data_IF_151809632398
#
_entry.id   IF_151809632398
#
_cell.length_a   1.000
_cell.length_b   1.000
_cell.length_c   1.000
_cell.angle_alpha   90.00
_cell.angle_beta   90.00
_cell.angle_gamma   90.00
#
_symmetry.space_group_name_H-M   'P 1'
#
loop_
_entity.id
_entity.type
_entity.pdbx_description
1 polymer ?
#
# COMPACT_ATOMS: atom_id res chain seq x y z
N UNK A 1 -24.71 21.01 9.36
CA UNK A 1 -23.07 20.79 8.48
C UNK A 1 -22.29 21.59 9.77
N UNK A 2 -21.04 20.76 10.29
CA UNK A 2 -20.44 21.55 11.57
C UNK A 2 -19.38 22.47 10.70
N UNK A 3 -18.97 23.71 11.48
CA UNK A 3 -17.68 24.41 10.10
C UNK A 3 -16.31 23.72 11.55
N UNK A 4 -15.17 24.44 11.10
CA UNK A 4 -13.95 24.04 11.13
C UNK A 4 -14.02 24.58 12.66
N UNK A 5 -14.34 26.00 13.30
CA UNK A 5 -14.44 25.89 14.50
C UNK A 5 -15.69 25.42 15.37
N UNK A 6 -16.50 24.93 14.93
CA UNK A 6 -17.69 24.04 16.02
C UNK A 6 -16.68 22.54 15.89
N UNK A 7 -16.27 22.19 15.32
CA UNK A 7 -15.30 20.71 14.97
C UNK A 7 -14.06 20.78 16.49
N UNK A 8 -13.15 22.55 16.14
CA UNK A 8 -12.36 22.41 16.94
C UNK A 8 -12.57 22.85 18.49
N UNK A 9 -14.02 23.45 18.54
CA UNK A 9 -14.12 23.84 19.91
C UNK A 9 -14.79 22.64 20.98
N UNK A 10 -15.04 21.34 20.13
CA UNK A 10 -15.41 19.98 20.53
C UNK A 10 -14.36 19.59 21.35
N UNK A 11 -14.32 19.25 22.79
CA UNK A 11 -13.81 18.40 23.80
C UNK A 11 -13.16 17.17 23.18
N UNK A 12 -12.13 16.60 23.91
CA UNK A 12 -11.55 15.43 23.27
C UNK A 12 -12.28 14.17 23.46
N UNK A 13 -12.74 14.24 24.32
CA UNK A 13 -14.07 12.82 24.26
C UNK A 13 -15.53 12.84 23.95
N UNK A 14 -15.86 14.20 23.05
CA UNK A 14 -16.98 14.47 22.25
C UNK A 14 -16.50 14.05 20.68
N UNK A 15 -15.10 14.30 20.66
CA UNK A 15 -14.34 14.09 19.31
C UNK A 15 -14.09 12.39 19.37
N UNK A 16 -13.56 12.05 20.14
CA UNK A 16 -13.50 10.77 20.36
C UNK A 16 -14.69 9.44 20.25
N UNK A 17 -15.34 9.94 21.07
CA UNK A 17 -17.01 9.83 20.67
C UNK A 17 -17.71 9.18 19.02
N UNK A 18 -17.55 10.63 18.98
CA UNK A 18 -18.32 10.74 17.73
C UNK A 18 -17.59 9.46 16.22
N UNK A 19 -16.05 9.64 16.63
CA UNK A 19 -15.21 9.29 15.77
C UNK A 19 -15.20 7.42 16.08
N UNK A 20 -15.45 7.17 17.08
CA UNK A 20 -15.91 5.75 17.44
C UNK A 20 -17.17 5.42 16.76
N UNK A 21 -18.37 6.30 16.83
CA UNK A 21 -19.53 6.01 16.41
C UNK A 21 -19.70 5.65 14.90
N UNK A 22 -18.71 6.83 14.17
CA UNK A 22 -18.33 6.66 12.65
C UNK A 22 -17.60 5.13 12.55
N UNK A 23 -16.85 4.93 13.15
CA UNK A 23 -16.22 3.73 13.39
C UNK A 23 -16.82 2.29 13.35
N UNK A 24 -18.10 1.97 14.20
CA UNK A 24 -18.72 1.40 14.35
C UNK A 24 -19.85 1.58 13.50
N UNK A 25 -20.53 2.42 13.11
CA UNK A 25 -21.39 2.26 11.67
C UNK A 25 -20.88 1.52 10.74
N UNK A 26 -19.72 1.76 10.33
CA UNK A 26 -18.62 1.70 8.88
C UNK A 26 -18.14 0.00 9.05
N UNK A 27 -18.12 -0.40 10.07
CA UNK A 27 -17.83 -2.02 10.43
C UNK A 27 -19.26 -2.56 10.95
N UNK A 28 -20.49 -2.33 10.93
CA UNK A 28 -21.50 -2.63 10.90
C UNK A 28 -22.23 -2.92 9.58
N UNK A 29 -21.64 -2.32 8.67
CA UNK A 29 -21.78 -2.15 7.21
C UNK A 29 -23.50 -1.41 7.21
N UNK A 30 -23.62 -0.48 8.36
CA UNK A 30 -24.76 0.26 8.57
C UNK A 30 -24.82 1.58 7.72
N UNK A 31 -24.93 1.79 6.31
CA UNK A 31 -25.11 2.29 5.48
C UNK A 31 -25.79 3.69 5.76
N UNK A 32 -26.42 3.76 6.30
CA UNK A 32 -27.90 4.56 6.55
C UNK A 32 -27.21 5.26 7.77
N UNK A 33 -26.99 4.79 9.00
CA UNK A 33 -26.12 5.60 9.82
C UNK A 33 -24.98 6.21 9.78
N UNK A 34 -23.90 5.67 8.63
CA UNK A 34 -22.73 6.27 8.34
C UNK A 34 -23.15 7.46 7.63
N UNK A 35 -24.31 7.85 6.28
CA UNK A 35 -24.36 9.60 5.53
C UNK A 35 -25.31 9.56 6.41
N UNK A 36 -26.40 9.21 7.81
CA UNK A 36 -26.55 10.11 8.71
C UNK A 36 -25.43 11.15 9.41
N UNK A 37 -24.54 9.97 10.02
CA UNK A 37 -23.32 10.88 10.85
C UNK A 37 -22.62 12.22 10.10
N UNK A 38 -22.40 11.51 8.97
CA UNK A 38 -21.50 12.40 7.72
C UNK A 38 -21.77 14.08 7.07
N UNK A 39 -23.67 13.53 6.92
CA UNK A 39 -24.45 14.73 6.79
C UNK A 39 -24.25 15.96 7.49
N UNK A 40 -24.01 15.63 9.08
CA UNK A 40 -23.31 17.16 9.42
C UNK A 40 -22.37 17.42 9.64
N UNK A 41 -21.18 16.67 8.97
CA UNK A 41 -19.44 16.71 9.16
C UNK A 41 -19.03 16.73 7.92
N UNK A 42 -18.85 18.27 6.67
CA UNK A 42 -17.97 18.27 5.77
C UNK A 42 -16.57 17.37 5.59
N UNK A 43 -16.68 16.88 4.44
CA UNK A 43 -15.31 16.52 3.96
C UNK A 43 -13.97 17.14 4.45
N UNK A 44 -13.87 18.36 4.60
CA UNK A 44 -12.50 18.79 3.94
C UNK A 44 -12.56 19.40 5.73
N UNK A 45 -13.28 19.72 6.53
CA UNK A 45 -13.30 20.25 7.85
C UNK A 45 -12.96 18.94 9.06
N UNK A 46 -13.79 17.87 8.22
CA UNK A 46 -13.60 16.56 9.44
C UNK A 46 -12.66 15.86 9.17
N UNK A 47 -12.27 15.37 7.50
CA UNK A 47 -10.64 14.40 7.57
C UNK A 47 -9.94 15.38 7.31
N UNK A 48 -9.82 16.86 6.57
CA UNK A 48 -8.33 17.08 6.42
C UNK A 48 -7.88 18.10 7.07
N UNK A 49 -8.72 18.72 7.53
CA UNK A 49 -8.25 19.95 8.95
C UNK A 49 -7.62 19.08 10.01
N UNK A 50 -6.52 19.33 10.67
CA UNK A 50 -6.34 19.08 12.05
C UNK A 50 -6.99 19.81 12.95
N UNK A 51 -7.44 19.09 14.38
CA UNK A 51 -8.52 19.81 15.09
C UNK A 51 -7.94 19.57 16.97
N UNK A 52 -6.60 18.33 17.07
CA UNK A 52 -5.90 18.16 18.08
C UNK A 52 -4.57 17.35 17.83
N UNK A 53 -4.06 18.22 18.81
CA UNK A 53 -2.49 17.57 19.08
C UNK A 53 -2.85 16.16 19.89
N UNK A 54 -2.55 15.13 19.93
CA UNK A 54 -2.04 14.07 20.51
C UNK A 54 -0.66 13.98 20.51
N UNK A 55 -0.13 14.01 22.00
CA UNK A 55 1.31 13.82 22.58
C UNK A 55 1.34 12.50 22.88
N UNK A 56 1.90 11.23 21.93
CA UNK A 56 2.40 10.00 22.59
C UNK A 56 4.28 9.87 22.15
N UNK A 57 5.36 9.51 23.35
CA UNK A 57 6.44 9.30 22.44
C UNK A 57 7.23 10.37 22.65
N UNK A 58 7.25 11.50 22.77
CA UNK A 58 7.86 13.08 22.95
C UNK A 58 7.61 13.22 21.45
N UNK A 59 6.67 13.08 20.94
CA UNK A 59 6.06 13.47 19.83
C UNK A 59 4.51 13.80 19.48
N UNK A 60 4.15 15.29 19.17
CA UNK A 60 3.04 15.89 18.84
C UNK A 60 2.37 15.40 17.41
N UNK A 61 1.19 14.68 17.10
CA UNK A 61 0.46 14.32 16.09
C UNK A 61 -0.62 15.07 16.19
N UNK A 62 -0.66 15.96 14.77
CA UNK A 62 -2.18 16.44 14.53
C UNK A 62 -3.09 15.84 14.30
N UNK A 63 -4.06 15.78 14.55
CA UNK A 63 -5.26 14.78 13.73
C UNK A 63 -6.61 15.08 13.23
N UNK A 64 -6.82 14.92 12.10
CA UNK A 64 -8.16 15.00 11.97
C UNK A 64 -9.03 14.82 12.79
N UNK A 65 -10.43 15.12 12.96
CA UNK A 65 -11.51 14.43 13.56
C UNK A 65 -11.97 12.60 13.01
N UNK A 66 -11.87 12.40 11.66
CA UNK A 66 -11.79 11.14 11.36
C UNK A 66 -10.25 10.81 10.30
N UNK A 67 -9.79 9.81 9.96
CA UNK A 67 -8.93 9.47 9.45
C UNK A 67 -9.45 9.15 8.09
N UNK A 68 -8.91 9.41 6.93
CA UNK A 68 -9.15 8.57 5.56
C UNK A 68 -8.83 7.23 5.39
N UNK A 69 -7.81 7.10 5.74
CA UNK A 69 -7.18 5.45 5.62
C UNK A 69 -7.67 4.87 6.24
N UNK A 70 -8.07 5.27 7.72
CA UNK A 70 -8.49 4.02 8.69
C UNK A 70 -10.08 3.89 8.27
N UNK A 71 -11.03 5.28 8.08
CA UNK A 71 -12.05 5.09 7.71
C UNK A 71 -12.34 4.27 6.63
N UNK A 72 -11.59 4.15 5.26
CA UNK A 72 -11.50 3.52 3.68
C UNK A 72 -10.82 2.15 4.15
N UNK A 73 -10.16 1.55 5.20
CA UNK A 73 -9.35 0.58 5.64
C UNK A 73 -10.95 -0.33 6.30
N UNK A 74 -10.98 0.45 7.30
CA UNK A 74 -12.61 -0.49 7.79
C UNK A 74 -13.85 -0.71 7.27
N UNK A 75 -13.99 0.43 5.77
CA UNK A 75 -15.07 0.05 5.54
C UNK A 75 -14.47 -0.77 4.43
N UNK A 76 -13.09 -1.58 3.59
CA UNK A 76 -12.94 -2.25 3.22
C UNK A 76 -12.82 -3.99 4.00
N UNK A 77 -12.77 -3.65 5.36
CA UNK A 77 -13.00 -5.33 6.10
C UNK A 77 -14.11 -5.22 6.42
N UNK A 78 -15.42 -4.18 5.66
CA UNK A 78 -16.94 -4.45 6.74
C UNK A 78 -17.35 -5.13 5.01
N UNK A 79 -16.85 -4.13 3.95
CA UNK A 79 -17.14 -4.88 2.54
C UNK A 79 -16.60 -6.47 2.29
N UNK A 80 -15.57 -7.14 2.67
CA UNK A 80 -15.14 -8.25 2.57
C UNK A 80 -15.83 -9.13 4.23
N UNK A 81 -16.74 -9.06 4.79
CA UNK A 81 -17.35 -9.59 6.00
C UNK A 81 -18.87 -9.60 5.16
N UNK A 82 -19.33 -8.48 4.45
CA UNK A 82 -20.60 -8.61 4.12
C UNK A 82 -20.84 -8.47 2.18
N UNK A 83 -20.31 -9.89 1.81
CA UNK A 83 -20.18 -10.37 0.93
C UNK A 83 -20.30 -9.70 -0.08
N UNK A 84 -18.54 -8.87 -0.63
CA UNK A 84 -18.59 -7.50 -1.16
C UNK A 84 -19.53 -6.65 -1.35
N UNK A 85 -20.28 -6.90 -0.42
CA UNK A 85 -20.98 -4.87 -0.63
C UNK A 85 -20.22 -3.52 -0.51
N UNK A 86 -20.09 -3.08 -1.33
CA UNK A 86 -19.71 -1.83 -1.58
C UNK A 86 -19.92 -0.53 -1.34
N UNK A 87 -20.90 -0.86 -0.82
CA UNK A 87 -22.18 0.74 -0.70
C UNK A 87 -21.36 1.81 0.12
N UNK A 88 -20.79 1.33 1.21
CA UNK A 88 -20.00 2.13 1.75
C UNK A 88 -19.04 2.76 1.28
N UNK A 89 -18.25 2.12 0.50
CA UNK A 89 -17.06 2.31 0.09
C UNK A 89 -17.62 3.13 -1.29
N UNK A 90 -18.28 3.02 -1.99
CA UNK A 90 -18.69 3.76 -3.17
C UNK A 90 -19.03 5.31 -2.69
N UNK A 91 -20.14 4.91 -1.58
CA UNK A 91 -20.63 6.71 -0.96
C UNK A 91 -19.23 6.87 -0.39
N UNK A 92 -18.42 6.70 0.51
CA UNK A 92 -17.61 7.24 1.01
C UNK A 92 -16.74 8.37 -0.17
N UNK A 93 -16.15 7.65 -1.14
CA UNK A 93 -15.94 7.97 -2.44
C UNK A 93 -16.56 8.63 -3.48
N UNK A 94 -17.89 8.05 -3.79
CA UNK A 94 -18.25 9.20 -5.09
C UNK A 94 -19.52 10.36 -4.47
N UNK A 95 -20.09 9.68 -3.25
CA UNK A 95 -20.87 10.49 -2.80
C UNK A 95 -20.57 11.65 -1.86
N UNK A 96 -19.47 11.13 -0.67
CA UNK A 96 -18.97 12.30 0.10
C UNK A 96 -17.10 12.67 -0.30
N UNK A 97 -17.00 12.01 -0.68
CA UNK A 97 -15.99 12.70 -1.85
C UNK A 97 -14.41 12.27 -0.98
N UNK A 98 -14.02 11.36 -0.41
CA UNK A 98 -12.61 10.99 0.07
C UNK A 98 -11.83 10.84 -0.89
N UNK A 99 -10.64 10.82 -1.07
CA UNK A 99 -10.08 10.25 -1.91
C UNK A 99 -8.44 9.69 -2.10
N UNK A 100 -8.37 8.98 -2.61
CA UNK A 100 -6.46 8.37 -2.10
C UNK A 100 -5.96 9.45 -2.99
N UNK A 101 -6.34 10.14 -4.25
CA UNK A 101 -5.63 10.47 -5.53
C UNK A 101 -4.29 11.45 -4.68
N UNK A 102 -4.30 12.20 -3.52
CA UNK A 102 -3.11 12.63 -2.76
C UNK A 102 -2.41 11.53 -2.12
N UNK A 103 -1.57 10.81 -2.60
CA UNK A 103 -0.78 9.73 -1.78
C UNK A 103 -0.69 9.96 -0.21
N UNK A 104 -0.30 11.08 0.13
CA UNK A 104 -0.29 11.01 1.76
C UNK A 104 -1.07 9.98 2.36
N UNK A 105 -2.22 10.40 2.48
CA UNK A 105 -3.87 9.40 2.26
C UNK A 105 -3.88 8.30 2.31
N UNK A 106 -3.18 7.40 1.70
CA UNK A 106 -2.28 6.16 1.58
C UNK A 106 -2.11 5.56 2.89
N UNK A 107 -2.21 6.63 3.85
CA UNK A 107 -1.77 6.07 5.36
C UNK A 107 -2.58 6.84 6.49
N UNK A 108 -2.31 6.05 7.44
CA UNK A 108 -3.07 6.33 8.83
C UNK A 108 -2.03 7.26 9.48
N UNK A 109 -3.10 8.50 10.36
CA UNK A 109 -2.27 8.96 11.27
C UNK A 109 -1.13 9.49 11.53
N UNK A 110 -0.13 8.20 12.67
CA UNK A 110 1.20 8.01 12.97
C UNK A 110 2.20 7.83 11.79
N UNK A 111 1.57 7.52 11.06
CA UNK A 111 2.74 6.92 9.93
C UNK A 111 2.97 8.10 8.75
N UNK A 112 1.93 9.38 8.90
CA UNK A 112 2.29 10.45 7.64
C UNK A 112 3.01 11.21 8.12
N UNK A 113 3.07 11.27 9.43
CA UNK A 113 4.86 12.00 9.78
C UNK A 113 6.19 11.31 9.20
N UNK A 114 5.82 10.28 9.29
CA UNK A 114 7.27 9.53 8.54
C UNK A 114 7.01 9.30 6.97
N UNK A 115 6.32 10.17 6.41
CA UNK A 115 6.49 10.34 4.83
C UNK A 115 7.28 11.56 4.95
N UNK A 116 8.65 11.08 4.12
CA UNK A 116 9.66 12.23 3.70
C UNK A 116 9.10 12.32 1.90
N UNK A 117 8.51 11.99 1.09
CA UNK A 117 7.71 12.22 -0.05
C UNK A 117 6.96 11.11 -0.13
N UNK A 118 5.58 11.70 -0.61
CA UNK A 118 4.60 11.23 -1.67
C UNK A 118 3.96 11.91 -2.63
N UNK A 119 4.60 11.45 -4.12
CA UNK A 119 4.26 12.14 -5.23
C UNK A 119 3.15 11.23 -6.04
N UNK A 120 2.83 11.67 -7.47
CA UNK A 120 2.49 10.07 -8.12
C UNK A 120 2.65 9.32 -8.42
N UNK A 121 4.07 9.10 -8.27
CA UNK A 121 4.82 7.53 -8.24
C UNK A 121 5.14 6.58 -6.94
N UNK A 122 5.21 7.39 -5.91
CA UNK A 122 5.72 6.82 -4.88
C UNK A 122 5.30 7.57 -3.75
N UNK A 123 5.12 6.59 -2.50
CA UNK A 123 5.67 7.32 -1.10
C UNK A 123 6.78 6.32 -0.71
N UNK A 124 7.59 7.65 -0.04
CA UNK A 124 8.63 7.04 0.41
C UNK A 124 8.71 6.82 1.33
N UNK A 125 8.89 6.23 2.62
CA UNK A 125 9.26 6.36 4.33
C UNK A 125 10.82 6.67 4.92
N UNK A 126 10.34 7.53 6.07
CA UNK A 126 11.47 7.49 6.61
C UNK A 126 11.62 6.12 7.36
N UNK A 127 13.11 6.16 8.11
CA UNK A 127 13.67 4.72 8.81
C UNK A 127 13.32 4.86 10.13
N UNK A 128 12.68 4.32 10.27
CA UNK A 128 11.96 4.25 12.37
C UNK A 128 13.02 3.39 12.74
N UNK A 129 13.67 3.80 13.90
CA UNK A 129 14.24 3.00 14.90
C UNK A 129 13.72 2.04 15.80
N UNK A 130 13.67 0.90 15.44
CA UNK A 130 12.76 -0.04 16.23
C UNK A 130 11.76 -0.56 15.61
N UNK A 131 11.04 0.05 15.03
CA UNK A 131 10.42 -0.46 13.64
C UNK A 131 10.46 -0.97 12.30
N UNK A 132 10.95 -1.63 12.12
CA UNK A 132 11.31 -2.04 10.68
C UNK A 132 9.89 -2.40 9.81
N UNK A 133 8.58 -2.04 9.66
CA UNK A 133 7.39 -2.57 9.23
C UNK A 133 6.35 -1.13 9.07
N UNK A 134 6.74 0.05 8.84
CA UNK A 134 6.11 0.95 8.64
C UNK A 134 4.95 1.14 7.55
N UNK A 135 5.46 0.33 6.45
CA UNK A 135 4.67 0.37 5.39
C UNK A 135 3.45 -0.10 5.73
N UNK A 136 3.51 -1.48 6.65
CA UNK A 136 2.53 -2.37 7.58
C UNK A 136 0.90 -1.04 7.32
N UNK A 137 1.07 -0.08 8.01
CA UNK A 137 0.13 0.52 7.34
C UNK A 137 -0.38 2.11 6.85
N UNK A 138 0.35 1.53 5.63
CA UNK A 138 -0.25 2.23 4.21
C UNK A 138 -1.45 1.01 3.68
N UNK A 139 -2.44 1.66 3.42
CA UNK A 139 -4.03 1.26 3.48
C UNK A 139 -4.35 -0.14 2.97
N UNK A 140 -3.35 -0.23 1.73
CA UNK A 140 -3.13 -1.73 0.99
C UNK A 140 -2.69 -2.66 1.70
N UNK A 141 -1.58 -2.25 2.17
CA UNK A 141 -0.90 -3.38 2.61
C UNK A 141 -1.50 -3.69 4.26
N UNK A 142 -1.77 -2.61 4.79
CA UNK A 142 -2.67 -3.05 5.76
C UNK A 142 -4.21 -3.98 5.83
N UNK A 143 -4.67 -3.64 5.22
CA UNK A 143 -5.85 -4.12 4.26
C UNK A 143 -5.41 -5.99 3.90
N UNK A 144 -4.11 -6.01 3.05
CA UNK A 144 -3.82 -7.28 3.20
C UNK A 144 -3.14 -8.15 4.29
N UNK A 145 -2.80 -7.18 5.09
CA UNK A 145 -1.63 -8.36 6.16
C UNK A 145 -3.14 -8.22 7.28
N UNK A 146 -3.92 -7.64 7.09
CA UNK A 146 -5.36 -7.81 8.66
C UNK A 146 -5.76 -8.59 8.61
N UNK A 147 -6.73 -9.15 7.18
CA UNK A 147 -7.36 -10.26 6.89
C UNK A 147 -6.68 -11.57 6.99
N UNK A 148 -7.62 -12.58 7.36
CA UNK A 148 -7.32 -14.22 7.10
C UNK A 148 -7.40 -14.45 5.60
N UNK A 149 -8.00 -14.10 5.02
CA UNK A 149 -8.54 -14.24 3.21
C UNK A 149 -8.48 -12.89 2.50
N UNK A 150 -6.85 -12.30 2.27
CA UNK A 150 -7.35 -11.37 1.21
C UNK A 150 -8.54 -11.23 0.35
N UNK A 151 -9.14 -10.19 0.13
CA UNK A 151 -10.02 -10.34 -1.35
C UNK A 151 -9.58 -9.40 -2.53
N UNK A 152 -8.92 -9.91 -3.55
CA UNK A 152 -8.55 -9.46 -4.75
C UNK A 152 -9.00 -8.26 -5.51
N UNK A 153 -10.41 -8.13 -5.54
CA UNK A 153 -11.95 -7.36 -5.81
C UNK A 153 -11.41 -6.08 -4.83
N UNK A 154 -11.79 -6.21 -3.92
CA UNK A 154 -11.61 -5.02 -2.39
C UNK A 154 -10.32 -4.62 -3.21
N UNK A 155 -8.49 -5.14 -3.49
CA UNK A 155 -7.47 -4.59 -3.64
C UNK A 155 -7.83 -3.99 -4.77
N UNK A 156 -8.13 -4.82 -5.79
CA UNK A 156 -8.58 -4.14 -7.36
C UNK A 156 -9.33 -2.66 -7.02
N UNK A 157 -10.59 -2.52 -6.31
CA UNK A 157 -10.94 -1.77 -6.20
C UNK A 157 -10.11 -0.93 -5.44
N UNK A 158 -9.79 -0.66 -4.27
CA UNK A 158 -8.69 0.45 -3.77
C UNK A 158 -7.76 0.89 -4.65
N UNK A 159 -7.22 0.16 -5.35
CA UNK A 159 -5.87 0.66 -6.34
C UNK A 159 -6.50 1.98 -7.62
N UNK A 160 -7.65 0.98 -7.61
CA UNK A 160 -8.38 1.85 -8.98
C UNK A 160 -9.08 3.16 -8.44
N UNK A 161 -9.40 2.96 -6.86
CA UNK A 161 -9.57 4.61 -6.07
C UNK A 161 -8.23 5.66 -6.11
N UNK A 162 -6.84 4.76 -6.36
CA UNK A 162 -5.53 5.35 -6.04
C UNK A 162 -4.88 4.90 -5.23
N UNK A 163 -5.27 3.99 -4.51
CA UNK A 163 -4.12 3.02 -3.40
C UNK A 163 -3.07 2.33 -4.04
N UNK A 164 -2.05 2.80 -3.31
CA UNK A 164 -0.71 2.51 -4.18
C UNK A 164 0.28 1.63 -3.39
N UNK A 165 0.89 0.85 -4.01
CA UNK A 165 1.33 -0.44 -3.98
C UNK A 165 3.53 0.00 -3.91
N UNK A 166 3.74 1.36 -4.33
CA UNK A 166 5.00 2.15 -4.22
C UNK A 166 5.24 2.35 -3.18
N UNK A 167 5.55 1.89 -1.96
CA UNK A 167 5.42 2.50 -0.57
C UNK A 167 7.06 1.88 -0.37
N UNK A 168 7.81 2.96 -0.55
CA UNK A 168 9.36 2.35 -0.09
C UNK A 168 9.14 2.76 1.28
N UNK A 169 10.94 2.14 1.48
CA UNK A 169 11.43 2.19 2.77
C UNK A 169 12.74 3.31 2.00
N UNK A 170 13.33 4.07 3.21
CA UNK A 170 14.33 4.47 2.67
C UNK A 170 15.92 3.96 3.54
N UNK A 171 15.30 2.65 3.52
CA UNK A 171 16.70 1.53 3.70
C UNK A 171 17.87 1.21 2.31
N UNK A 172 18.72 0.97 2.75
CA UNK A 172 19.99 0.31 1.98
C UNK A 172 19.30 -0.07 0.40
N UNK A 173 18.22 -0.25 0.71
CA UNK A 173 17.54 -1.35 -0.76
C UNK A 173 16.37 -1.09 -1.06
N UNK A 174 15.69 0.26 -0.40
CA UNK A 174 14.61 1.20 -1.26
C UNK A 174 13.41 0.34 -1.60
N UNK A 175 13.34 -0.66 -0.44
CA UNK A 175 11.98 -1.65 -0.57
C UNK A 175 10.49 -1.26 -0.57
N UNK A 176 10.03 -1.92 -1.03
CA UNK A 176 8.57 -2.44 -0.62
C UNK A 176 8.35 -3.79 -0.67
N UNK A 177 6.88 -3.96 0.41
CA UNK A 177 6.55 -4.50 0.72
C UNK A 177 6.61 -6.12 0.12
N UNK A 178 6.33 -6.11 -1.43
CA UNK A 178 6.52 -6.88 -2.36
C UNK A 178 7.57 -7.78 -2.49
N UNK A 179 9.01 -6.93 -2.09
CA UNK A 179 10.40 -7.09 -2.81
C UNK A 179 10.19 -8.05 -0.90
N UNK A 180 10.30 -8.05 0.03
CA UNK A 180 10.39 -8.91 1.01
C UNK A 180 9.19 -9.84 0.91
N UNK A 181 8.67 -9.91 0.52
CA UNK A 181 7.75 -11.28 -0.80
C UNK A 181 8.15 -12.18 -1.31
N UNK A 182 8.63 -11.13 -2.07
CA UNK A 182 9.64 -12.27 -2.92
C UNK A 182 10.86 -12.59 -2.42
N UNK A 183 11.56 -12.32 -2.18
CA UNK A 183 12.94 -12.97 -1.23
C UNK A 183 12.42 -13.65 -0.07
N UNK A 184 10.80 -13.83 0.18
CA UNK A 184 11.13 -14.75 1.45
C UNK A 184 9.81 -15.91 0.88
N UNK A 185 10.00 -16.26 -0.44
CA UNK A 185 9.16 -17.04 -1.10
C UNK A 185 7.51 -17.18 -1.05
N UNK A 186 7.02 -15.84 -0.31
CA UNK A 186 5.39 -15.70 -0.13
C UNK A 186 4.76 -15.59 -1.51
N UNK A 187 4.20 -16.09 -2.35
CA UNK A 187 3.93 -16.37 -3.62
C UNK A 187 2.53 -15.89 -3.13
N UNK A 188 1.64 -16.54 -2.33
CA UNK A 188 0.40 -15.86 -2.39
C UNK A 188 0.25 -14.65 -2.03
N UNK A 189 0.60 -13.96 -1.19
CA UNK A 189 0.88 -12.87 -1.10
C UNK A 189 1.00 -11.72 -2.26
N UNK A 190 1.93 -12.12 -3.02
CA UNK A 190 2.62 -11.32 -4.39
C UNK A 190 1.45 -11.63 -4.75
N UNK A 191 0.30 -12.94 -5.65
CA UNK A 191 -0.17 -13.01 -6.42
C UNK A 191 -1.32 -12.61 -6.35
N UNK A 192 -2.00 -12.65 -5.21
CA UNK A 192 -3.30 -11.41 -4.75
C UNK A 192 -2.84 -10.13 -4.61
N UNK A 193 -1.96 -9.47 -4.66
CA UNK A 193 -1.17 -8.06 -4.59
C UNK A 193 -1.10 -7.76 -6.44
N UNK A 194 -0.52 -8.77 -7.22
CA UNK A 194 -0.26 -8.53 -8.77
C UNK A 194 -2.05 -8.75 -9.50
N UNK A 195 -2.94 -9.71 -8.61
CA UNK A 195 -3.85 -9.63 -9.79
C UNK A 195 -4.87 -8.51 -9.07
N UNK A 196 -4.58 -8.28 -7.76
CA UNK A 196 -5.02 -6.43 -7.58
C UNK A 196 -4.32 -5.30 -7.89
N UNK A 197 -3.56 -5.53 -8.84
CA UNK A 197 -3.46 -4.20 -9.92
C UNK A 197 -1.90 -3.49 -9.45
N UNK A 198 -1.07 -4.57 -8.74
CA UNK A 198 -0.12 -3.97 -8.50
C UNK A 198 1.18 -4.35 -9.58
N UNK A 199 2.14 -3.49 -10.00
CA UNK A 199 2.65 -3.87 -11.01
C UNK A 199 3.49 -4.89 -10.45
N UNK A 200 3.97 -5.90 -11.45
CA UNK A 200 4.70 -7.28 -11.75
C UNK A 200 6.31 -6.97 -11.80
N UNK A 201 6.25 -6.19 -12.55
CA UNK A 201 7.77 -5.22 -12.20
C UNK A 201 8.15 -4.27 -11.29
N UNK A 202 7.39 -4.26 -10.19
CA UNK A 202 7.77 -3.26 -9.24
C UNK A 202 9.26 -3.15 -8.83
N UNK A 203 9.78 -2.05 -8.43
CA UNK A 203 11.17 -1.60 -8.45
C UNK A 203 11.61 -1.57 -7.35
N UNK A 204 12.45 -1.08 -7.23
CA UNK A 204 13.03 -0.59 -5.60
C UNK A 204 13.75 0.74 -6.11
N UNK A 205 13.51 1.52 -4.97
CA UNK A 205 13.96 2.93 -5.02
C UNK A 205 15.50 3.33 -4.42
N UNK A 206 16.73 2.55 -4.86
CA UNK A 206 18.32 2.67 -4.66
C UNK A 206 18.34 4.16 -4.33
N UNK A 207 18.26 4.77 -5.28
CA UNK A 207 18.84 6.19 -5.63
C UNK A 207 17.65 6.77 -6.30
N UNK A 208 16.98 7.60 -6.52
CA UNK A 208 16.48 8.70 -6.92
C UNK A 208 17.00 9.00 -8.11
N UNK A 209 18.42 9.59 -8.17
CA UNK A 209 19.16 9.57 -9.15
C UNK A 209 20.08 9.02 -9.74
N UNK A 210 19.81 7.45 -9.65
CA UNK A 210 20.25 6.14 -10.25
C UNK A 210 19.27 5.22 -11.18
N UNK A 211 19.87 4.60 -11.94
CA UNK A 211 19.69 3.65 -12.85
C UNK A 211 19.28 2.34 -12.13
N UNK A 212 20.17 2.23 -11.27
CA UNK A 212 20.32 1.05 -10.49
C UNK A 212 19.11 0.52 -9.06
N UNK A 213 18.06 0.07 -10.22
CA UNK A 213 16.69 -0.71 -9.55
C UNK A 213 16.45 -2.02 -9.70
N UNK A 214 16.53 -2.61 -8.69
CA UNK A 214 15.74 -3.84 -8.98
C UNK A 214 14.63 -4.76 -8.83
N UNK A 215 14.08 -5.03 -9.81
CA UNK A 215 12.29 -6.01 -9.69
C UNK A 215 12.42 -6.66 -8.81
N UNK A 216 10.88 -6.98 -8.49
CA UNK A 216 10.63 -8.38 -7.55
C UNK A 216 11.54 -9.82 -8.41
N UNK A 217 11.48 -9.39 -9.52
CA UNK A 217 12.36 -11.11 -9.96
C UNK A 217 13.61 -11.26 -9.18
N UNK A 218 14.54 -9.76 -9.17
CA UNK A 218 16.25 -9.60 -8.50
C UNK A 218 15.61 -10.50 -7.41
N UNK A 219 15.07 -9.93 -6.83
CA UNK A 219 14.95 -10.49 -5.62
C UNK A 219 14.74 -12.17 -5.06
N UNK A 220 13.54 -12.55 -5.87
CA UNK A 220 12.88 -13.98 -6.35
C UNK A 220 14.29 -14.98 -6.89
N UNK A 221 14.99 -14.57 -7.35
CA UNK A 221 15.92 -15.19 -7.80
C UNK A 221 17.06 -15.52 -7.06
N UNK A 222 17.55 -14.20 -6.58
CA UNK A 222 18.34 -14.36 -5.72
C UNK A 222 18.99 -15.37 -4.14
N UNK A 223 17.80 -16.41 -4.21
CA UNK A 223 17.90 -17.55 -3.48
C UNK A 223 17.30 -18.52 -4.36
N UNK A 224 18.74 -20.18 -4.22
CA UNK A 224 17.74 -21.52 -4.98
C UNK A 224 16.24 -22.17 -4.24
N UNK A 225 15.21 -21.30 -3.19
CA UNK A 225 14.30 -21.85 -2.83
C UNK A 225 13.21 -21.22 -2.87
N UNK A 226 13.42 -19.82 -3.36
CA UNK A 226 12.50 -18.71 -3.61
C UNK A 226 11.89 -18.80 -5.32
N UNK A 227 11.94 -20.47 -6.00
CA UNK A 227 11.60 -20.73 -7.22
C UNK A 227 9.90 -20.79 -7.56
N UNK A 228 9.64 -20.74 -6.63
CA UNK A 228 7.95 -20.63 -6.96
C UNK A 228 7.14 -19.30 -6.96
N UNK A 229 8.10 -18.14 -6.13
CA UNK A 229 8.37 -16.58 -6.51
C UNK A 229 8.65 -16.90 -8.10
N UNK A 230 9.70 -17.03 -8.16
CA UNK A 230 10.36 -16.93 -9.77
C UNK A 230 9.00 -16.96 -10.71
N UNK A 231 8.99 -18.46 -10.86
CA UNK A 231 7.69 -19.20 -11.73
C UNK A 231 6.24 -18.28 -11.46
N UNK A 232 6.25 -17.86 -10.61
CA UNK A 232 4.41 -17.09 -10.65
C UNK A 232 5.07 -15.53 -11.25
N UNK A 233 6.30 -14.61 -11.22
CA UNK A 233 6.34 -13.84 -11.65
C UNK A 233 6.51 -13.44 -13.07
N UNK A 234 7.09 -14.86 -13.31
CA UNK A 234 7.80 -14.98 -15.22
C UNK A 234 5.75 -15.32 -15.75
N UNK A 235 5.29 -16.22 -14.88
CA UNK A 235 3.80 -16.68 -15.06
C UNK A 235 2.49 -15.36 -15.37
N UNK A 236 2.69 -14.16 -14.57
CA UNK A 236 2.17 -12.92 -14.31
C UNK A 236 2.82 -12.19 -15.39
N UNK A 237 3.93 -12.30 -16.24
CA UNK A 237 4.59 -11.56 -17.33
C UNK A 237 5.69 -10.37 -16.67
N UNK A 238 6.03 -10.90 -15.87
CA UNK A 238 7.30 -10.40 -15.51
C UNK A 238 8.50 -10.42 -16.37
N UNK A 239 9.07 -8.87 -16.48
CA UNK A 239 10.25 -8.58 -17.43
C UNK A 239 11.31 -9.56 -17.19
N UNK A 240 11.45 -11.11 -17.32
CA UNK A 240 12.26 -11.98 -17.50
C UNK A 240 13.75 -11.07 -17.89
N UNK A 241 13.86 -10.34 -18.74
CA UNK A 241 15.42 -9.43 -19.08
C UNK A 241 15.48 -7.76 -18.51
N UNK A 242 14.52 -7.21 -17.57
CA UNK A 242 14.62 -5.88 -17.06
C UNK A 242 16.40 -6.30 -16.78
N UNK A 243 16.96 -5.20 -17.30
CA UNK A 243 18.32 -4.60 -17.38
C UNK A 243 19.27 -3.71 -16.50
N UNK A 244 19.44 -4.20 -15.16
CA UNK A 244 20.46 -2.71 -14.42
C UNK A 244 21.66 -3.06 -14.27
N UNK A 245 22.27 -2.54 -14.91
CA UNK A 245 23.49 -3.13 -15.58
C UNK A 245 23.78 -4.82 -15.88
N UNK A 246 23.07 -5.51 -14.83
CA UNK A 246 23.10 -6.92 -15.11
C UNK A 246 21.47 -7.44 -14.68
N UNK A 247 21.46 -8.75 -14.94
CA UNK A 247 20.05 -9.23 -15.61
C UNK A 247 19.40 -10.13 -14.17
N UNK A 248 18.39 -10.29 -13.98
CA UNK A 248 17.82 -11.72 -13.34
C UNK A 248 18.75 -12.91 -13.51
N UNK A 249 19.06 -13.07 -14.78
CA UNK A 249 19.66 -14.45 -15.21
C UNK A 249 21.16 -14.44 -14.46
N UNK A 250 21.62 -13.14 -14.80
CA UNK A 250 23.35 -12.61 -13.72
C UNK A 250 22.91 -13.31 -12.56
N UNK A 251 21.80 -13.14 -12.02
CA UNK A 251 22.18 -12.90 -10.43
C UNK A 251 21.19 -14.24 -9.86
N UNK A 252 20.75 -14.89 -10.54
CA UNK A 252 20.09 -16.47 -10.55
C UNK A 252 20.91 -16.95 -10.04
N UNK A 253 20.24 -17.43 -8.37
CA UNK A 253 21.11 -19.18 -7.56
C UNK A 253 20.10 -19.97 -8.21
N UNK A 254 20.95 -21.03 -7.24
CA UNK A 254 20.13 -22.55 -7.92
C UNK A 254 19.88 -22.84 -9.44
N UNK A 255 19.80 -24.34 -9.46
CA UNK A 255 19.37 -24.98 -11.00
C UNK A 255 17.85 -24.25 -11.32
N UNK A 256 17.24 -24.32 -10.72
CA UNK A 256 15.62 -24.54 -10.52
C UNK A 256 15.14 -22.84 -11.59
N UNK A 257 15.57 -22.15 -10.63
CA UNK A 257 15.47 -20.23 -11.15
C UNK A 257 16.30 -20.10 -12.13
N UNK A 258 17.67 -20.56 -12.18
CA UNK A 258 18.37 -20.58 -14.11
C UNK A 258 17.73 -21.32 -15.03
N UNK A 259 17.20 -22.48 -14.56
CA UNK A 259 16.30 -23.27 -16.01
C UNK A 259 14.65 -22.58 -15.71
N UNK A 260 14.26 -22.02 -14.99
CA UNK A 260 12.62 -21.25 -15.14
C UNK A 260 13.00 -20.02 -16.30
N UNK A 261 14.03 -19.50 -15.62
CA UNK A 261 14.40 -17.98 -16.67
C UNK A 261 15.15 -18.08 -17.57
N UNK A 262 15.78 -19.20 -18.39
CA UNK A 262 16.21 -19.53 -19.29
C UNK A 262 14.77 -20.34 -20.36
N UNK A 263 14.27 -21.24 -19.51
CA UNK A 263 12.78 -21.77 -20.61
C UNK A 263 11.79 -20.63 -21.28
N UNK A 264 11.90 -19.53 -19.65
CA UNK A 264 11.28 -18.18 -20.79
C UNK A 264 12.46 -16.79 -21.48
N UNK A 265 12.92 -17.28 -21.86
CA UNK A 265 13.65 -16.41 -22.65
C UNK A 265 14.57 -15.41 -22.03
N UNK A 266 15.43 -15.51 -20.83
CA UNK A 266 16.16 -14.95 -20.13
C UNK A 266 17.44 -14.57 -20.89
N UNK A 267 18.11 -13.57 -20.79
CA UNK A 267 19.47 -13.52 -21.54
C UNK A 267 20.36 -12.80 -20.70
N UNK A 268 21.20 -13.32 -20.49
CA UNK A 268 22.60 -12.21 -19.41
C UNK A 268 22.48 -10.96 -19.97
N UNK A 269 23.27 -10.15 -19.18
CA UNK A 269 23.51 -8.60 -19.78
C UNK A 269 24.36 -8.55 -20.85
N UNK A 270 25.51 -9.55 -21.17
CA UNK A 270 26.30 -9.91 -21.87
C UNK A 270 25.79 -10.30 -23.24
N UNK A 271 24.73 -11.30 -22.89
CA UNK A 271 24.23 -11.57 -24.48
C UNK A 271 22.79 -10.46 -24.97
N UNK A 272 22.30 -9.63 -24.15
CA UNK A 272 21.77 -8.55 -24.61
C UNK A 272 22.46 -7.20 -24.53
N UNK A 273 23.51 -7.07 -24.47
CA UNK A 273 24.75 -6.32 -25.25
C UNK A 273 24.92 -6.76 -26.26
N UNK A 274 25.44 -7.27 -26.92
CA UNK A 274 25.98 -8.71 -28.10
C UNK A 274 24.59 -8.45 -29.22
N UNK A 275 23.21 -8.45 -28.69
CA UNK A 275 22.09 -8.43 -29.70
C UNK A 275 21.69 -7.00 -30.22
N UNK A 276 22.02 -6.21 -29.25
CA UNK A 276 21.54 -4.49 -29.45
C UNK A 276 22.60 -3.83 -29.78
N UNK A 277 23.89 -3.75 -29.75
CA UNK A 277 25.12 -3.41 -30.15
C UNK A 277 25.86 -4.09 -31.57
#
# INVERSE_FOLDING_TARGET
MKTLEDIKAMSFEEKMQIQKQLFDFISNNDLENVKNLLKDYPIKESFYEAHFTYHHNNEDYELSLFDPAASLLKAAYACEENNNDFSILDYLFDEYGLSLKDPKYNFAFPDMKHIKEANEKYILMKKVEGNSIIYKKALIYAYILGTKNPNSQIIKYLVNRGAKFEVHDEGAYGWTPMHFWARRNNYELLELAIKGGANVDMQTLLDPKSEYNETLLFEAVSEPETYRVTQLLIELGANVNFATPRTPLDDAKGSRNKKLLKDAGAMTSNEIRKKYN
#
